data_IF_713328169968
#
_entry.id   IF_713328169968
#
_cell.length_a   1.000
_cell.length_b   1.000
_cell.length_c   1.000
_cell.angle_alpha   90.00
_cell.angle_beta   90.00
_cell.angle_gamma   90.00
#
_symmetry.space_group_name_H-M   'P 1'
#
loop_
_entity.id
_entity.type
_entity.pdbx_description
1 polymer ?
#
# COMPACT_ATOMS: atom_id res chain seq x y z
N UNK A 1 -0.62 4.83 17.94
CA UNK A 1 0.12 5.89 18.38
C UNK A 1 0.34 6.82 17.01
N UNK A 2 -0.28 7.85 17.30
CA UNK A 2 0.23 9.17 16.25
C UNK A 2 0.03 10.30 16.56
N UNK A 3 1.39 11.09 16.60
CA UNK A 3 1.36 12.64 16.68
C UNK A 3 0.55 13.52 15.62
N UNK A 4 -0.01 14.31 16.60
CA UNK A 4 -0.91 15.41 15.93
C UNK A 4 0.00 16.12 14.91
N UNK A 5 -0.11 16.79 13.66
CA UNK A 5 0.78 17.21 12.76
C UNK A 5 1.50 18.69 13.26
N UNK A 6 1.24 19.44 14.35
CA UNK A 6 1.45 20.32 15.21
C UNK A 6 2.71 19.92 16.59
N UNK A 7 2.57 18.69 16.04
CA UNK A 7 3.32 17.75 17.52
C UNK A 7 3.25 18.12 18.89
N UNK A 8 2.13 18.56 19.24
CA UNK A 8 1.70 19.24 20.82
C UNK A 8 0.65 17.89 21.29
N UNK A 9 0.35 17.20 20.48
CA UNK A 9 -0.89 15.58 21.17
C UNK A 9 -0.40 14.39 20.29
N UNK A 10 -0.89 13.64 20.95
CA UNK A 10 -0.75 12.41 20.56
C UNK A 10 -2.24 11.88 20.63
N UNK A 11 -2.83 11.07 19.60
CA UNK A 11 -4.19 9.67 19.80
C UNK A 11 -3.22 8.73 19.67
N UNK A 12 -3.97 8.25 20.46
CA UNK A 12 -4.21 6.57 20.96
C UNK A 12 -5.30 5.65 20.79
N UNK A 13 -5.31 4.19 21.37
CA UNK A 13 -6.10 3.49 20.95
C UNK A 13 -6.36 3.11 22.77
N UNK A 14 -7.24 2.91 23.34
CA UNK A 14 -7.37 2.19 24.67
C UNK A 14 -8.41 1.63 24.80
N UNK A 15 -8.65 0.40 25.40
CA UNK A 15 -9.98 -0.38 25.55
C UNK A 15 -11.28 -0.18 24.60
N UNK A 16 -10.73 -0.41 23.46
CA UNK A 16 -11.26 0.06 21.97
C UNK A 16 -12.01 1.22 22.29
N UNK A 17 -11.51 2.03 22.77
CA UNK A 17 -12.01 3.55 22.71
C UNK A 17 -10.72 4.49 22.25
N UNK A 18 -11.26 5.56 21.88
CA UNK A 18 -10.30 6.81 21.01
C UNK A 18 -9.91 7.87 22.54
N UNK A 19 -8.49 8.07 22.17
CA UNK A 19 -8.07 8.76 23.48
C UNK A 19 -7.00 10.27 22.50
N UNK A 20 -6.80 10.95 23.38
CA UNK A 20 -5.51 11.94 23.05
C UNK A 20 -4.87 12.26 24.60
N UNK A 21 -3.81 12.33 24.12
CA UNK A 21 -2.54 12.88 25.18
C UNK A 21 -2.18 14.32 25.38
N UNK A 22 -2.23 15.29 25.47
CA UNK A 22 -1.46 16.41 25.28
C UNK A 22 -0.17 16.29 26.01
N UNK A 23 1.35 16.69 25.27
CA UNK A 23 2.36 16.10 25.46
C UNK A 23 3.15 16.85 26.84
N UNK A 24 2.72 18.26 26.49
CA UNK A 24 3.36 19.31 27.84
C UNK A 24 2.96 18.81 28.91
N UNK A 25 1.03 18.72 28.84
CA UNK A 25 0.58 18.46 30.16
C UNK A 25 0.32 17.06 30.98
N UNK A 26 0.63 16.25 30.10
CA UNK A 26 0.48 14.93 30.15
C UNK A 26 -1.19 14.61 30.43
N UNK A 27 -1.89 15.14 30.24
CA UNK A 27 -3.29 15.37 30.35
C UNK A 27 -4.09 14.34 29.48
N UNK A 28 -4.67 13.78 29.60
CA UNK A 28 -5.50 12.80 29.01
C UNK A 28 -6.69 13.40 28.83
N UNK A 29 -7.45 12.47 26.94
CA UNK A 29 -9.08 12.87 27.08
C UNK A 29 -9.09 11.84 26.49
N UNK A 30 -10.46 11.22 27.02
CA UNK A 30 -11.23 10.42 26.24
C UNK A 30 -11.89 10.91 25.28
N UNK A 31 -11.99 10.12 24.07
CA UNK A 31 -13.35 11.02 22.63
C UNK A 31 -14.26 10.12 22.92
N UNK A 32 -14.19 8.83 22.84
CA UNK A 32 -15.11 7.78 22.47
C UNK A 32 -15.45 7.00 23.57
N UNK A 33 -16.49 6.39 23.82
CA UNK A 33 -17.21 5.93 25.36
C UNK A 33 -17.53 4.65 25.30
N UNK A 34 -17.99 4.07 24.17
CA UNK A 34 -18.63 2.60 23.75
C UNK A 34 -18.07 1.31 23.20
N UNK A 35 -16.82 1.66 23.65
CA UNK A 35 -15.51 0.57 23.17
C UNK A 35 -15.81 -0.90 23.69
N UNK A 36 -16.04 -1.96 23.18
CA UNK A 36 -16.10 -2.89 23.80
C UNK A 36 -15.42 -4.28 22.82
N UNK A 37 -15.77 -5.45 23.27
CA UNK A 37 -15.15 -6.73 22.71
C UNK A 37 -15.33 -6.71 21.53
N UNK A 38 -16.53 -6.00 21.01
CA UNK A 38 -17.18 -6.36 19.53
C UNK A 38 -17.36 -4.84 18.85
N UNK A 39 -17.35 -3.51 19.26
CA UNK A 39 -16.94 -2.49 19.31
C UNK A 39 -15.56 -1.62 19.19
N UNK A 40 -15.19 -1.55 18.25
CA UNK A 40 -13.74 -0.57 18.08
C UNK A 40 -13.83 0.55 17.45
N UNK A 41 -13.65 1.72 18.16
CA UNK A 41 -13.30 2.87 18.22
C UNK A 41 -11.70 3.23 17.53
N UNK A 42 -11.44 3.42 16.22
CA UNK A 42 -10.47 3.92 15.86
C UNK A 42 -9.02 2.63 15.92
N UNK A 43 -9.90 1.48 16.63
CA UNK A 43 -8.65 0.02 16.10
C UNK A 43 -9.55 -0.38 14.97
N UNK A 44 -8.77 -1.08 13.84
CA UNK A 44 -9.13 -1.97 12.91
C UNK A 44 -9.90 -3.03 13.42
N UNK A 45 -11.20 -3.54 12.56
CA UNK A 45 -11.07 -4.86 12.72
C UNK A 45 -10.35 -5.75 11.71
N UNK A 46 -10.14 -7.07 11.95
CA UNK A 46 -9.38 -7.73 11.29
C UNK A 46 -9.18 -7.30 9.93
N UNK A 47 -10.51 -7.36 8.96
CA UNK A 47 -10.59 -7.48 7.34
C UNK A 47 -9.65 -5.92 6.95
N UNK A 48 -10.27 -5.21 7.66
CA UNK A 48 -9.73 -3.71 7.24
C UNK A 48 -7.90 -3.53 7.70
N UNK A 49 -7.63 -3.98 8.69
CA UNK A 49 -6.36 -4.51 9.18
C UNK A 49 -5.66 -5.28 8.38
N UNK A 50 -6.08 -6.18 7.93
CA UNK A 50 -5.65 -7.11 6.86
C UNK A 50 -5.52 -6.68 5.33
N UNK A 51 -6.67 -6.23 4.70
CA UNK A 51 -6.88 -6.45 3.64
C UNK A 51 -6.91 -4.83 2.98
N UNK A 52 -7.80 -3.65 3.23
CA UNK A 52 -7.92 -2.86 3.39
C UNK A 52 -6.85 -1.49 3.72
N UNK A 53 -6.72 -1.31 5.27
CA UNK A 53 -5.75 -0.14 5.74
C UNK A 53 -3.96 -0.46 5.68
N UNK A 54 -4.26 -2.36 5.57
CA UNK A 54 -2.96 -2.88 5.18
C UNK A 54 -1.99 -3.14 6.99
N UNK A 55 -0.98 -3.60 6.45
CA UNK A 55 -0.44 -4.31 8.24
C UNK A 55 0.41 -3.01 8.78
N UNK A 56 0.84 -2.28 7.86
CA UNK A 56 1.91 -1.42 8.36
C UNK A 56 1.18 0.13 9.15
N UNK A 57 -0.23 -0.11 9.43
CA UNK A 57 -0.57 1.23 10.06
C UNK A 57 -1.24 0.35 11.47
N UNK A 58 -0.62 -1.38 11.55
CA UNK A 58 -0.77 -1.61 13.53
C UNK A 58 -2.26 -1.02 14.08
N UNK A 59 -2.96 -1.65 13.18
CA UNK A 59 -4.66 -1.20 13.26
C UNK A 59 -5.52 -0.01 13.57
N UNK A 60 -4.49 0.80 12.93
CA UNK A 60 -4.81 2.60 13.59
C UNK A 60 -5.57 2.99 12.33
N UNK A 61 -6.96 3.19 12.74
CA UNK A 61 -8.28 3.82 11.68
C UNK A 61 -8.51 5.03 12.21
N UNK A 62 -8.11 5.66 12.95
CA UNK A 62 -7.96 6.90 12.72
C UNK A 62 -7.07 8.01 12.19
N UNK A 63 -7.22 9.13 11.76
CA UNK A 63 -6.14 10.16 11.30
C UNK A 63 -6.84 11.85 11.35
N UNK A 64 -5.12 12.74 12.11
CA UNK A 64 -5.52 13.72 12.36
C UNK A 64 -6.24 14.92 10.99
N UNK A 65 -6.60 15.42 11.33
CA UNK A 65 -6.94 16.94 10.33
C UNK A 65 -5.54 17.53 10.25
N UNK A 66 -4.81 18.02 9.16
CA UNK A 66 -3.73 19.31 9.27
C UNK A 66 -4.05 19.88 10.14
N UNK A 67 -4.83 20.46 10.59
CA UNK A 67 -5.03 21.57 11.59
C UNK A 67 -4.97 21.42 13.09
N UNK A 68 -4.42 19.54 13.14
CA UNK A 68 -4.33 19.37 14.72
C UNK A 68 -5.71 19.60 15.19
N UNK A 69 -6.89 19.83 15.20
CA UNK A 69 -7.95 19.98 15.70
C UNK A 69 -8.94 19.07 15.27
N UNK A 70 -9.08 17.81 14.73
CA UNK A 70 -9.88 16.87 14.12
C UNK A 70 -8.87 15.50 14.01
N UNK A 71 -9.93 14.70 14.63
CA UNK A 71 -9.59 13.17 14.31
C UNK A 71 -10.96 12.57 13.88
N UNK A 72 -10.84 11.95 12.27
CA UNK A 72 -11.35 10.99 11.46
C UNK A 72 -11.18 9.73 12.03
N UNK A 73 -12.14 9.27 12.11
CA UNK A 73 -11.94 7.67 12.22
C UNK A 73 -12.85 6.56 11.86
N UNK A 74 -12.53 5.63 12.32
CA UNK A 74 -13.72 4.07 11.99
C UNK A 74 -14.20 3.67 13.50
N UNK A 75 -15.57 3.51 13.57
CA UNK A 75 -15.95 2.75 14.37
C UNK A 75 -16.62 1.21 13.47
N UNK A 76 -15.94 0.15 13.82
CA UNK A 76 -16.37 -1.32 13.85
C UNK A 76 -17.44 -2.10 14.82
N UNK A 77 -18.36 -2.16 14.10
CA UNK A 77 -19.03 -3.21 15.05
C UNK A 77 -19.18 -4.76 14.66
N UNK A 78 -18.21 -5.53 15.69
CA UNK A 78 -17.93 -6.72 15.61
C UNK A 78 -19.22 -8.31 15.89
N UNK A 79 -19.94 -7.49 15.91
CA UNK A 79 -21.25 -8.38 16.91
C UNK A 79 -21.67 -9.46 15.95
N UNK A 80 -21.81 -9.58 14.53
CA UNK A 80 -22.51 -10.19 13.67
C UNK A 80 -21.09 -10.91 13.20
N UNK A 81 -19.82 -10.37 13.32
CA UNK A 81 -18.67 -11.18 12.82
C UNK A 81 -17.91 -12.50 13.34
N UNK A 82 -18.20 -13.93 12.76
CA UNK A 82 -17.93 -14.92 12.91
C UNK A 82 -16.51 -14.99 14.12
N UNK A 83 -16.24 -15.90 15.07
CA UNK A 83 -14.99 -16.21 15.89
C UNK A 83 -14.51 -16.98 15.04
N UNK A 84 -13.26 -17.15 14.84
CA UNK A 84 -12.37 -17.70 14.74
C UNK A 84 -11.35 -18.51 15.07
N UNK A 85 -10.46 -19.42 15.74
CA UNK A 85 -9.42 -20.02 16.72
C UNK A 85 -8.24 -19.39 16.14
N UNK A 86 -7.37 -18.85 16.31
CA UNK A 86 -6.42 -18.84 15.61
C UNK A 86 -4.94 -19.02 16.84
N UNK A 87 -4.75 -20.26 16.51
CA UNK A 87 -3.51 -21.57 17.47
C UNK A 87 -2.49 -20.33 17.31
N UNK A 88 -1.49 -20.23 18.13
CA UNK A 88 -0.01 -19.87 18.42
C UNK A 88 1.10 -20.80 19.23
N UNK A 89 1.94 -21.58 18.37
CA UNK A 89 2.73 -22.04 19.13
C UNK A 89 3.76 -21.97 20.73
N UNK A 90 3.10 -20.47 21.08
CA UNK A 90 4.19 -19.76 22.41
C UNK A 90 2.87 -19.57 22.87
N UNK A 91 3.18 -19.75 24.48
CA UNK A 91 2.08 -19.58 25.42
C UNK A 91 2.01 -17.83 25.65
N UNK A 92 0.88 -17.57 25.91
CA UNK A 92 0.34 -15.92 25.73
C UNK A 92 1.59 -15.18 26.61
N UNK A 93 2.44 -15.66 27.20
CA UNK A 93 3.30 -14.78 28.29
C UNK A 93 4.69 -14.75 27.76
N UNK A 94 4.74 -15.53 26.47
CA UNK A 94 6.07 -15.39 25.50
C UNK A 94 5.84 -14.46 24.61
N UNK A 95 5.27 -14.16 24.58
CA UNK A 95 4.55 -12.80 23.34
C UNK A 95 5.23 -10.97 23.52
N UNK A 96 4.92 -11.66 25.19
CA UNK A 96 5.60 -9.99 25.64
C UNK A 96 7.17 -9.85 25.55
N UNK A 97 8.16 -10.23 24.86
CA UNK A 97 9.60 -10.19 24.72
C UNK A 97 9.59 -9.52 23.71
N UNK A 98 9.16 -9.18 23.27
CA UNK A 98 9.92 -7.50 21.96
C UNK A 98 9.40 -7.68 20.80
N UNK A 99 8.22 -8.88 20.50
CA UNK A 99 8.19 -8.58 18.87
C UNK A 99 6.65 -8.23 18.80
N UNK A 100 5.67 -8.02 19.93
CA UNK A 100 4.09 -7.92 20.15
C UNK A 100 3.26 -7.08 20.59
N UNK A 101 3.96 -6.49 21.07
CA UNK A 101 2.99 -5.45 22.22
C UNK A 101 1.89 -5.12 22.06
N UNK A 102 1.40 -4.56 20.36
CA UNK A 102 0.19 -4.43 19.75
C UNK A 102 -0.86 -5.71 19.95
N UNK A 103 -0.25 -6.94 19.46
CA UNK A 103 -0.98 -8.05 19.47
C UNK A 103 -2.37 -8.38 21.03
N UNK A 104 -1.30 -8.59 22.22
CA UNK A 104 -2.13 -8.89 23.74
C UNK A 104 -2.97 -8.05 24.26
N UNK A 105 -3.84 -7.00 23.74
CA UNK A 105 -4.35 -6.21 24.62
C UNK A 105 -6.01 -6.27 23.81
N UNK A 106 -6.33 -5.96 22.86
CA UNK A 106 -7.34 -5.83 22.00
C UNK A 106 -7.73 -7.18 20.85
N UNK A 107 -7.39 -7.96 21.03
CA UNK A 107 -8.31 -9.46 20.18
C UNK A 107 -8.32 -9.94 21.39
N UNK A 108 -10.01 -10.39 21.13
CA UNK A 108 -10.87 -10.72 21.82
C UNK A 108 -10.93 -11.64 23.50
N UNK A 109 -11.07 -11.77 24.57
CA UNK A 109 -10.32 -12.31 25.07
C UNK A 109 -9.70 -13.99 24.91
N UNK A 110 -8.77 -13.93 24.75
CA UNK A 110 -8.03 -15.48 25.09
C UNK A 110 -8.56 -16.20 25.76
N UNK A 111 -9.36 -17.30 25.38
CA UNK A 111 -9.82 -18.68 26.03
C UNK A 111 -8.44 -19.46 26.70
N UNK A 112 -8.08 -19.36 27.47
CA UNK A 112 -6.95 -20.04 28.28
C UNK A 112 -7.83 -21.44 28.59
N UNK A 113 -7.41 -22.62 27.75
CA UNK A 113 -7.78 -24.04 27.60
C UNK A 113 -6.97 -24.24 29.25
N UNK A 114 -7.88 -24.43 29.91
CA UNK A 114 -7.37 -24.98 31.38
C UNK A 114 -6.18 -26.48 30.70
N UNK A 115 -5.33 -26.84 31.66
CA UNK A 115 -4.37 -27.67 31.64
C UNK A 115 -3.28 -27.57 30.48
N UNK A 116 -3.30 -26.45 29.41
CA UNK A 116 -2.03 -26.28 28.72
C UNK A 116 -0.85 -25.50 29.57
N UNK A 117 0.06 -26.92 29.06
CA UNK A 117 1.66 -26.26 29.66
C UNK A 117 1.75 -25.28 28.97
N UNK A 118 2.94 -24.32 29.93
CA UNK A 118 3.15 -23.13 29.56
C UNK A 118 4.38 -23.06 28.40
N UNK A 119 4.39 -24.49 27.99
CA UNK A 119 4.97 -24.90 26.34
C UNK A 119 4.68 -25.19 25.71
N UNK A 120 3.23 -25.22 25.69
CA UNK A 120 2.08 -26.15 25.15
C UNK A 120 1.77 -25.15 23.83
N UNK A 121 1.69 -23.64 24.29
CA UNK A 121 1.00 -22.88 23.13
C UNK A 121 -0.46 -22.16 23.30
N UNK A 122 -0.96 -21.00 22.72
CA UNK A 122 -1.66 -20.57 23.36
C UNK A 122 -3.13 -20.70 21.93
N UNK A 123 -4.34 -20.18 22.29
CA UNK A 123 -5.71 -19.76 21.51
C UNK A 123 -6.34 -19.11 21.62
N UNK A 124 -6.14 -17.64 20.59
CA UNK A 124 -6.90 -16.79 20.28
C UNK A 124 -8.11 -17.23 19.89
N UNK A 125 -9.12 -16.79 20.20
CA UNK A 125 -10.54 -16.36 19.78
C UNK A 125 -10.50 -15.49 18.80
N UNK A 126 -10.59 -15.16 17.30
CA UNK A 126 -10.58 -13.92 16.53
C UNK A 126 -11.73 -13.54 15.95
N UNK A 127 -11.88 -12.37 16.17
CA UNK A 127 -13.32 -12.09 14.81
C UNK A 127 -13.43 -12.33 13.45
N UNK A 128 -13.19 -12.87 12.76
CA UNK A 128 -12.46 -12.89 11.47
C UNK A 128 -13.38 -13.55 10.21
N UNK A 129 -14.07 -13.09 9.47
CA UNK A 129 -15.01 -12.90 8.64
C UNK A 129 -14.36 -14.16 7.37
N UNK A 130 -14.63 -15.16 6.96
CA UNK A 130 -14.17 -15.75 5.92
C UNK A 130 -15.23 -15.58 4.72
N UNK A 131 -15.32 -16.06 3.62
CA UNK A 131 -15.65 -15.68 2.37
C UNK A 131 -17.23 -16.05 2.22
N UNK A 132 -18.17 -15.32 2.35
CA UNK A 132 -19.57 -15.25 2.67
C UNK A 132 -19.80 -14.92 4.19
N UNK A 133 -19.05 -14.89 5.04
CA UNK A 133 -19.67 -14.83 6.50
C UNK A 133 -19.78 -13.04 6.58
N UNK A 134 -20.71 -12.72 7.40
CA UNK A 134 -20.87 -11.34 7.57
C UNK A 134 -19.76 -10.27 8.11
N UNK A 135 -19.10 -9.46 7.49
CA UNK A 135 -18.32 -7.88 7.56
C UNK A 135 -19.17 -7.14 8.95
N UNK A 136 -17.93 -6.62 8.97
CA UNK A 136 -18.36 -5.50 10.86
C UNK A 136 -18.89 -4.40 9.66
N UNK A 137 -19.79 -4.05 10.64
CA UNK A 137 -20.88 -2.97 10.39
C UNK A 137 -19.58 -1.58 10.64
N UNK A 138 -19.52 -0.51 9.66
CA UNK A 138 -18.46 0.23 9.72
C UNK A 138 -19.30 1.85 9.74
N UNK A 139 -18.81 2.93 10.65
CA UNK A 139 -19.42 4.17 11.09
C UNK A 139 -18.32 4.96 10.41
N UNK A 140 -18.30 6.35 10.33
CA UNK A 140 -17.00 6.82 10.18
C UNK A 140 -17.18 8.12 11.39
N UNK A 141 -16.81 8.23 11.91
CA UNK A 141 -16.60 9.59 13.04
C UNK A 141 -15.82 10.41 12.64
N UNK A 142 -16.02 11.94 12.83
CA UNK A 142 -14.95 12.97 13.04
C UNK A 142 -15.50 13.53 14.09
N UNK A 143 -14.85 13.22 15.21
CA UNK A 143 -14.29 14.55 16.59
C UNK A 143 -13.64 15.37 16.76
N UNK A 144 -13.95 16.55 17.03
CA UNK A 144 -13.63 17.87 17.35
C UNK A 144 -12.76 17.59 18.46
N UNK A 145 -11.64 17.60 18.64
CA UNK A 145 -10.96 17.16 20.00
C UNK A 145 -10.90 18.20 21.42
N UNK A 146 -11.37 19.70 21.15
CA UNK A 146 -11.35 20.74 22.02
C UNK A 146 -12.81 20.36 22.74
N UNK A 147 -13.70 20.48 21.84
CA UNK A 147 -15.06 20.04 22.84
C UNK A 147 -15.89 18.57 22.69
N UNK A 148 -15.04 17.52 21.62
CA UNK A 148 -15.55 16.26 22.18
C UNK A 148 -17.20 16.05 21.56
N UNK A 149 -17.56 16.98 20.25
CA UNK A 149 -18.57 16.77 19.65
C UNK A 149 -17.70 15.91 17.90
N UNK A 150 -18.58 14.63 17.88
CA UNK A 150 -18.75 14.21 16.49
C UNK A 150 -19.74 14.57 16.00
N UNK A 151 -19.15 14.26 14.52
CA UNK A 151 -19.97 14.43 13.31
C UNK A 151 -19.70 13.18 12.91
N UNK A 152 -20.55 12.35 12.45
CA UNK A 152 -21.22 11.29 12.20
C UNK A 152 -21.10 11.45 10.56
N UNK A 153 -20.02 10.78 9.35
CA UNK A 153 -20.88 10.30 7.92
C UNK A 153 -22.32 9.74 7.93
N UNK A 154 -23.03 10.49 7.38
CA UNK A 154 -24.02 10.21 6.45
C UNK A 154 -23.84 9.02 5.50
N UNK A 155 -23.72 7.68 5.99
CA UNK A 155 -23.49 6.15 5.47
C UNK A 155 -24.50 5.30 6.11
N UNK A 156 -25.59 4.66 5.37
CA UNK A 156 -25.98 3.71 5.95
C UNK A 156 -24.83 2.50 6.53
N UNK A 157 -25.19 1.40 8.05
CA UNK A 157 -23.87 0.96 8.13
C UNK A 157 -24.45 -0.05 8.01
N UNK A 158 -25.86 -0.62 7.75
CA UNK A 158 -26.26 -1.69 7.34
C UNK A 158 -26.08 -2.07 5.69
N UNK A 159 -25.29 -1.45 4.77
CA UNK A 159 -24.78 -1.49 3.83
C UNK A 159 -23.63 -2.70 4.07
N UNK A 160 -23.59 -3.21 3.06
CA UNK A 160 -22.50 -4.38 2.86
C UNK A 160 -21.72 -3.91 2.28
N UNK A 161 -20.55 -3.10 2.72
CA UNK A 161 -20.02 -1.94 1.99
C UNK A 161 -18.43 -1.97 2.93
N UNK A 162 -17.43 -1.87 2.07
CA UNK A 162 -16.57 -1.30 2.43
C UNK A 162 -15.58 0.38 2.14
N UNK A 163 -14.80 0.45 2.82
CA UNK A 163 -14.13 1.75 3.30
C UNK A 163 -12.63 1.53 3.10
N UNK A 164 -12.08 2.54 2.29
CA UNK A 164 -10.75 2.82 2.29
C UNK A 164 -10.24 3.70 2.87
N UNK A 165 -8.88 3.54 2.88
CA UNK A 165 -8.06 4.80 3.64
C UNK A 165 -8.53 6.07 3.46
N UNK A 166 -9.24 6.83 4.29
CA UNK A 166 -9.18 8.32 4.01
C UNK A 166 -8.22 9.26 3.82
N UNK A 167 -8.80 10.34 3.37
CA UNK A 167 -7.58 11.49 3.31
C UNK A 167 -8.31 12.69 3.73
N UNK A 168 -7.73 13.33 4.33
CA UNK A 168 -8.04 14.93 5.01
C UNK A 168 -7.48 16.34 3.80
N UNK A 169 -8.64 16.93 3.56
CA UNK A 169 -8.15 18.09 2.66
C UNK A 169 -7.11 18.84 3.26
N UNK A 170 -6.33 19.30 2.53
CA UNK A 170 -5.04 20.20 3.06
C UNK A 170 -5.90 21.50 3.94
N UNK A 171 -6.71 21.96 3.49
CA UNK A 171 -7.71 22.77 4.36
C UNK A 171 -8.14 22.45 5.92
N UNK A 172 -8.44 21.06 5.77
CA UNK A 172 -9.00 20.45 7.04
C UNK A 172 -10.61 20.37 7.38
N UNK A 173 -11.33 21.30 6.05
CA UNK A 173 -12.93 21.31 5.90
C UNK A 173 -12.95 20.06 5.13
N UNK A 174 -12.67 19.22 4.49
CA UNK A 174 -13.35 17.91 4.22
C UNK A 174 -12.67 16.55 4.32
N UNK A 175 -12.99 15.52 4.93
CA UNK A 175 -12.28 14.31 5.21
C UNK A 175 -12.84 13.59 4.19
N UNK A 176 -11.97 13.04 3.54
CA UNK A 176 -12.53 12.07 2.04
C UNK A 176 -12.81 11.02 2.24
N UNK A 177 -13.51 10.23 1.78
CA UNK A 177 -14.30 8.97 2.17
C UNK A 177 -14.11 7.98 0.85
N UNK A 178 -13.12 7.13 0.54
CA UNK A 178 -13.66 5.87 -0.59
C UNK A 178 -14.46 4.73 -0.11
N UNK A 179 -15.57 4.93 -0.38
CA UNK A 179 -16.93 3.58 -0.51
C UNK A 179 -16.68 2.75 -1.53
N UNK A 180 -16.59 1.43 -1.22
CA UNK A 180 -17.19 0.19 -2.03
C UNK A 180 -18.63 -0.65 -1.60
N UNK A 181 -18.86 -1.11 -2.95
CA UNK A 181 -20.18 -2.03 -2.13
C UNK A 181 -19.29 -3.87 -1.96
N UNK A 182 -19.91 -4.90 -1.56
CA UNK A 182 -18.93 -6.05 -1.26
C UNK A 182 -18.45 -6.26 -2.37
N UNK A 183 -19.37 -6.32 -3.63
CA UNK A 183 -18.78 -6.76 -5.03
C UNK A 183 -17.56 -6.09 -5.07
N UNK A 184 -17.17 -4.93 -4.61
CA UNK A 184 -15.53 -4.37 -5.46
C UNK A 184 -15.66 -3.67 -7.01
N UNK A 185 -16.61 -3.70 -7.13
CA UNK A 185 -16.85 -3.40 -9.06
C UNK A 185 -17.32 -1.99 -9.01
N UNK A 186 -17.70 -1.03 -8.11
CA UNK A 186 -17.77 0.03 -7.92
C UNK A 186 -17.47 0.81 -6.59
N UNK A 187 -16.75 2.35 -7.19
CA UNK A 187 -16.16 2.69 -6.32
C UNK A 187 -16.86 4.30 -6.45
N UNK A 188 -16.77 4.67 -5.45
CA UNK A 188 -17.54 6.20 -4.99
C UNK A 188 -16.13 6.97 -4.17
N UNK A 189 -16.05 7.99 -4.36
CA UNK A 189 -15.39 9.37 -3.60
C UNK A 189 -16.63 9.98 -2.89
N UNK A 190 -16.09 9.87 -1.80
CA UNK A 190 -17.02 11.59 -1.09
C UNK A 190 -16.32 12.64 -0.18
N UNK A 191 -16.54 13.87 -0.21
CA UNK A 191 -16.13 14.47 0.24
C UNK A 191 -17.21 14.91 1.80
N UNK A 192 -16.80 14.46 2.82
CA UNK A 192 -17.60 14.23 3.93
C UNK A 192 -17.55 16.13 4.80
N UNK A 193 -18.45 16.96 5.61
CA UNK A 193 -18.48 17.59 6.04
C UNK A 193 -17.82 17.15 7.58
N UNK A 194 -16.55 17.68 8.35
CA UNK A 194 -16.59 17.69 9.60
C UNK A 194 -17.47 18.49 10.37
N UNK A 195 -18.31 19.35 10.10
CA UNK A 195 -19.08 20.11 11.04
C UNK A 195 -20.85 19.58 11.25
N UNK A 196 -21.08 18.67 10.33
CA UNK A 196 -22.36 18.05 10.32
C UNK A 196 -22.32 16.31 10.41
N UNK A 197 -21.23 16.04 9.34
CA UNK A 197 -21.28 14.78 8.59
C UNK A 197 -21.79 14.65 7.23
N UNK A 198 -22.52 15.59 6.84
CA UNK A 198 -22.77 15.61 5.80
C UNK A 198 -22.18 15.25 4.19
N UNK A 199 -22.28 14.27 3.40
CA UNK A 199 -21.53 14.37 2.23
C UNK A 199 -21.73 14.72 0.87
N UNK A 200 -20.58 15.12 0.15
CA UNK A 200 -21.09 15.27 -1.21
C UNK A 200 -20.52 14.23 -1.81
N UNK A 201 -20.75 13.39 -3.07
CA UNK A 201 -20.48 12.90 -4.01
C UNK A 201 -19.12 13.44 -4.81
N UNK A 202 -18.22 13.21 -4.73
CA UNK A 202 -17.15 13.54 -6.46
C UNK A 202 -16.92 12.90 -7.52
N UNK A 203 -16.66 11.41 -7.15
CA UNK A 203 -16.31 10.93 -8.45
C UNK A 203 -16.80 9.26 -8.16
N UNK A 204 -17.23 8.83 -9.20
CA UNK A 204 -17.83 7.51 -9.24
C UNK A 204 -16.97 6.99 -10.13
N UNK A 205 -16.59 5.24 -10.29
CA UNK A 205 -16.31 4.67 -11.21
C UNK A 205 -16.53 3.25 -11.16
N UNK A 206 -16.74 2.34 -12.05
CA UNK A 206 -17.28 1.01 -12.43
C UNK A 206 -16.35 0.34 -12.94
N UNK A 207 -16.00 -1.01 -12.73
CA UNK A 207 -15.43 -1.80 -13.97
C UNK A 207 -16.21 -3.41 -13.73
N UNK A 208 -15.79 -4.07 -14.79
CA UNK A 208 -16.28 -5.46 -15.17
C UNK A 208 -15.71 -6.17 -14.40
N UNK A 209 -14.64 -6.38 -13.75
CA UNK A 209 -14.19 -7.06 -12.70
C UNK A 209 -13.67 -6.34 -11.12
N UNK A 210 -13.05 -6.03 -10.49
CA UNK A 210 -13.16 -5.41 -9.51
C UNK A 210 -11.79 -4.26 -9.44
N UNK A 211 -12.69 -3.01 -8.87
CA UNK A 211 -11.75 -1.86 -8.50
C UNK A 211 -10.57 -2.06 -7.63
N UNK A 212 -9.54 -0.94 -7.31
CA UNK A 212 -8.25 -1.32 -6.72
C UNK A 212 -8.73 0.72 -5.79
N UNK A 213 -8.46 0.65 -4.76
CA UNK A 213 -8.65 1.64 -4.40
C UNK A 213 -7.79 2.53 -4.42
N UNK A 214 -8.39 3.87 -4.29
CA UNK A 214 -7.16 5.18 -4.82
C UNK A 214 -6.26 5.53 -3.81
N UNK A 215 -4.70 4.32 -3.99
CA UNK A 215 -3.57 4.85 -3.35
C UNK A 215 -3.23 6.23 -3.22
N UNK A 216 -2.62 6.95 -2.14
CA UNK A 216 -2.45 8.30 -2.38
C UNK A 216 -2.88 9.16 -3.01
N UNK A 217 -3.45 10.34 -2.64
CA UNK A 217 -4.04 11.60 -3.40
C UNK A 217 -2.90 12.53 -2.98
N UNK A 218 -2.44 13.33 -4.11
CA UNK A 218 -2.43 14.64 -3.88
C UNK A 218 -2.99 16.24 -3.81
N UNK A 219 -3.44 16.63 -2.57
CA UNK A 219 -4.40 17.83 -2.59
C UNK A 219 -3.60 19.50 -3.54
N UNK A 220 -4.18 19.19 -4.42
CA UNK A 220 -3.52 21.30 -5.49
C UNK A 220 -4.39 21.87 -5.31
N UNK A 221 -4.29 23.03 -5.92
CA UNK A 221 -5.04 24.24 -5.44
C UNK A 221 -6.60 23.94 -5.67
N UNK A 222 -6.54 23.62 -7.01
CA UNK A 222 -7.90 23.95 -7.50
C UNK A 222 -8.71 22.40 -7.61
N UNK A 223 -7.81 21.13 -6.72
CA UNK A 223 -8.62 19.92 -6.81
C UNK A 223 -7.33 18.87 -6.40
N UNK A 224 -7.74 17.44 -6.83
CA UNK A 224 -6.97 16.08 -6.45
C UNK A 224 -6.38 15.68 -7.58
N UNK A 225 -5.06 15.38 -7.27
CA UNK A 225 -4.28 14.39 -8.56
C UNK A 225 -4.61 12.84 -7.40
N UNK A 226 -4.89 12.04 -8.89
CA UNK A 226 -4.87 10.33 -8.07
C UNK A 226 -4.57 9.23 -9.19
N UNK A 227 -3.96 7.93 -8.94
CA UNK A 227 -3.73 7.09 -9.89
C UNK A 227 -5.22 6.22 -10.38
N UNK A 228 -5.18 5.79 -11.15
CA UNK A 228 -6.01 5.03 -11.74
C UNK A 228 -6.40 3.94 -13.07
N UNK A 229 -6.39 2.65 -13.40
CA UNK A 229 -5.86 1.90 -14.13
C UNK A 229 -7.12 1.96 -15.11
N UNK A 230 -8.52 1.95 -14.78
CA UNK A 230 -9.61 0.99 -15.86
C UNK A 230 -10.36 1.85 -16.67
N UNK A 231 -9.32 3.04 -17.40
CA UNK A 231 -9.96 3.35 -19.06
C UNK A 231 -9.22 3.10 -19.88
N UNK A 232 -7.47 2.57 -19.58
CA UNK A 232 -6.05 2.17 -20.57
C UNK A 232 -5.90 0.87 -20.03
N UNK A 233 -6.49 -0.19 -19.30
CA UNK A 233 -5.89 -1.23 -18.77
C UNK A 233 -4.46 -0.98 -18.44
N UNK A 234 -3.72 0.73 -17.50
CA UNK A 234 -2.42 0.95 -17.18
C UNK A 234 -2.80 2.11 -16.40
N UNK A 235 -1.80 1.93 -15.44
CA UNK A 235 -1.99 3.28 -14.31
C UNK A 235 -1.55 4.79 -14.91
N UNK A 236 -2.64 4.99 -14.67
CA UNK A 236 -2.90 7.11 -15.16
C UNK A 236 -2.92 7.50 -14.09
N UNK A 237 -2.52 9.24 -14.37
CA UNK A 237 -2.65 10.13 -13.50
C UNK A 237 -3.71 10.81 -14.04
N UNK A 238 -4.66 11.10 -12.89
CA UNK A 238 -5.75 11.81 -13.16
C UNK A 238 -5.74 13.18 -12.17
N UNK A 239 -6.21 14.10 -12.73
CA UNK A 239 -6.69 15.00 -11.62
C UNK A 239 -8.42 15.33 -12.13
N UNK A 240 -8.80 15.54 -10.70
CA UNK A 240 -10.31 15.63 -10.66
C UNK A 240 -10.85 17.08 -9.64
N UNK A 241 -11.29 18.06 -10.20
CA UNK A 241 -11.82 19.11 -9.42
C UNK A 241 -12.62 18.77 -8.29
N UNK A 242 -12.33 19.82 -6.95
CA UNK A 242 -12.75 19.33 -6.02
C UNK A 242 -14.10 19.28 -5.54
N UNK A 243 -15.04 19.93 -6.87
CA UNK A 243 -16.54 19.74 -6.78
C UNK A 243 -17.03 18.47 -8.19
N UNK A 244 -15.80 17.71 -8.58
CA UNK A 244 -15.98 16.77 -9.07
C UNK A 244 -16.79 16.78 -10.58
N UNK A 245 -16.70 18.14 -11.01
CA UNK A 245 -17.35 18.35 -12.25
C UNK A 245 -16.46 18.14 -13.68
N UNK A 246 -14.72 18.50 -13.16
CA UNK A 246 -13.57 17.98 -13.95
C UNK A 246 -12.68 16.95 -13.88
N UNK A 247 -12.75 15.92 -14.67
CA UNK A 247 -11.75 14.92 -14.33
C UNK A 247 -10.91 14.95 -15.74
N UNK A 248 -9.90 14.87 -15.66
CA UNK A 248 -8.77 14.83 -16.96
C UNK A 248 -7.98 13.61 -16.46
N UNK A 249 -6.98 12.99 -17.61
CA UNK A 249 -6.39 12.01 -17.74
C UNK A 249 -4.61 13.28 -17.94
N UNK A 250 -3.53 12.99 -17.04
CA UNK A 250 -2.39 13.83 -17.56
C UNK A 250 -1.15 12.38 -18.06
N UNK A 251 -1.33 11.15 -18.08
CA UNK A 251 -0.44 10.23 -18.48
C UNK A 251 -0.87 9.46 -19.34
N UNK A 252 -0.38 9.03 -20.50
CA UNK A 252 -0.19 7.90 -21.17
C UNK A 252 0.74 6.99 -21.25
N UNK A 253 0.76 5.28 -21.50
CA UNK A 253 1.72 4.38 -21.63
C UNK A 253 1.37 3.18 -20.96
N UNK A 254 1.95 1.98 -21.05
CA UNK A 254 2.28 1.33 -19.70
C UNK A 254 2.48 1.60 -18.81
N UNK A 255 2.04 2.04 -17.90
CA UNK A 255 2.80 2.40 -16.61
C UNK A 255 1.79 2.20 -15.51
N UNK A 256 2.34 0.86 -14.38
CA UNK A 256 2.34 0.52 -13.66
C UNK A 256 2.69 1.05 -12.32
N UNK A 257 2.33 0.11 -11.17
CA UNK A 257 2.90 0.85 -9.78
C UNK A 257 3.28 2.32 -9.46
N UNK A 258 2.21 3.20 -9.57
CA UNK A 258 2.60 4.26 -9.66
C UNK A 258 2.44 5.06 -8.77
N UNK A 259 3.38 5.52 -8.02
CA UNK A 259 3.10 6.48 -6.84
C UNK A 259 2.99 8.07 -6.94
N UNK A 260 2.32 8.92 -6.80
CA UNK A 260 2.76 10.32 -6.88
C UNK A 260 3.01 10.42 -5.41
N UNK A 261 4.21 11.31 -6.36
CA UNK A 261 5.11 11.95 -4.95
C UNK A 261 5.05 13.09 -4.17
N UNK A 262 4.68 14.46 -5.75
CA UNK A 262 4.75 16.13 -5.08
C UNK A 262 3.91 16.64 -6.49
N UNK A 263 3.21 17.41 -6.40
CA UNK A 263 2.91 18.35 -7.06
C UNK A 263 3.58 19.86 -6.68
N UNK A 264 4.02 20.63 -8.20
CA UNK A 264 4.58 21.75 -7.98
C UNK A 264 3.55 22.27 -9.19
N UNK A 265 2.88 23.36 -8.50
CA UNK A 265 1.64 24.24 -8.86
C UNK A 265 1.69 25.32 -10.19
N UNK A 266 1.54 25.08 -11.32
CA UNK A 266 1.68 26.30 -12.27
C UNK A 266 1.19 27.93 -11.78
N UNK A 267 1.23 28.19 -12.50
CA UNK A 267 0.59 29.84 -12.31
C UNK A 267 -0.82 29.90 -11.94
N UNK A 268 -1.36 30.62 -11.26
CA UNK A 268 -2.60 30.73 -10.85
C UNK A 268 -3.46 31.40 -12.73
N UNK A 269 -4.32 30.29 -13.16
CA UNK A 269 -4.65 30.79 -14.08
C UNK A 269 -6.45 31.07 -13.98
N UNK A 270 -7.37 30.96 -15.06
CA UNK A 270 -8.79 31.03 -14.84
C UNK A 270 -9.08 29.67 -14.77
N UNK A 271 -9.64 28.97 -14.00
CA UNK A 271 -9.97 27.40 -13.80
C UNK A 271 -8.43 26.75 -13.84
N UNK A 272 -8.88 25.49 -13.69
CA UNK A 272 -8.03 24.36 -14.43
C UNK A 272 -7.87 24.19 -15.69
N UNK A 273 -6.28 25.09 -15.68
CA UNK A 273 -5.64 24.39 -17.15
C UNK A 273 -4.51 23.60 -16.46
N UNK A 274 -4.64 22.22 -16.37
CA UNK A 274 -3.99 20.85 -16.08
C UNK A 274 -2.98 20.73 -16.93
N UNK A 275 -2.62 22.20 -17.89
CA UNK A 275 -1.20 22.21 -18.51
C UNK A 275 0.10 22.53 -17.78
N UNK A 276 -0.30 23.44 -16.57
CA UNK A 276 0.97 24.18 -15.89
C UNK A 276 1.29 23.67 -14.87
N UNK A 277 0.41 22.87 -13.96
CA UNK A 277 1.10 22.27 -13.43
C UNK A 277 2.15 21.03 -13.68
N UNK A 278 3.07 20.61 -12.72
CA UNK A 278 4.47 19.73 -13.10
C UNK A 278 3.74 18.54 -11.68
N UNK A 279 3.51 17.18 -12.08
CA UNK A 279 3.79 15.61 -11.34
C UNK A 279 4.40 15.33 -10.93
N UNK A 280 5.37 14.84 -10.26
CA UNK A 280 6.42 13.79 -9.88
C UNK A 280 5.51 12.66 -9.11
N UNK A 281 6.49 11.84 -9.89
CA UNK A 281 5.72 10.69 -9.54
C UNK A 281 6.60 9.32 -9.89
N UNK A 282 6.76 8.24 -9.04
CA UNK A 282 7.28 7.07 -9.38
C UNK A 282 6.39 6.13 -9.78
N UNK A 283 7.16 5.44 -11.23
CA UNK A 283 5.98 4.35 -11.77
C UNK A 283 7.39 3.24 -12.57
N UNK A 284 6.61 2.27 -12.32
CA UNK A 284 7.63 1.09 -13.38
C UNK A 284 6.65 1.38 -15.17
N UNK A 285 7.22 2.24 -15.95
CA UNK A 285 6.98 2.58 -17.04
C UNK A 285 8.29 2.06 -18.30
N UNK A 286 9.39 2.22 -18.59
CA UNK A 286 10.39 1.83 -18.76
C UNK A 286 10.77 0.54 -19.07
N UNK A 287 10.54 0.06 -17.67
CA UNK A 287 10.55 -1.59 -17.23
C UNK A 287 9.57 -1.93 -16.55
N UNK A 288 9.10 -3.52 -16.78
CA UNK A 288 7.87 -3.79 -15.53
C UNK A 288 8.78 -4.36 -14.35
N UNK A 289 10.07 -4.40 -14.13
CA UNK A 289 10.44 -4.69 -12.92
C UNK A 289 11.17 -3.46 -12.26
N UNK A 290 10.92 -2.37 -12.79
CA UNK A 290 11.80 -1.43 -12.41
C UNK A 290 11.48 -0.16 -11.98
N UNK A 291 11.26 0.62 -11.14
CA UNK A 291 10.49 1.92 -10.59
C UNK A 291 11.34 3.34 -10.88
N UNK A 292 11.14 3.85 -11.79
CA UNK A 292 11.82 5.55 -12.49
C UNK A 292 11.07 6.19 -11.78
N UNK A 293 11.73 7.38 -11.65
CA UNK A 293 11.38 8.76 -10.90
C UNK A 293 11.46 9.60 -12.23
N UNK A 294 9.45 10.03 -12.75
CA UNK A 294 9.40 10.52 -13.48
C UNK A 294 8.58 12.30 -13.00
N UNK A 295 8.60 13.05 -14.06
CA UNK A 295 7.58 14.24 -13.95
C UNK A 295 6.97 13.99 -15.26
N UNK A 296 5.45 14.44 -15.20
CA UNK A 296 4.79 15.14 -16.14
C UNK A 296 3.79 16.43 -16.27
N UNK A 297 4.41 16.86 -17.07
CA UNK A 297 3.88 18.55 -17.48
C UNK A 297 3.30 18.91 -18.91
N UNK A 298 1.95 19.46 -19.24
CA UNK A 298 1.56 19.70 -20.51
C UNK A 298 1.45 18.17 -21.50
N UNK A 299 1.33 17.26 -20.26
CA UNK A 299 1.35 16.16 -21.53
C UNK A 299 2.77 15.33 -21.71
N UNK A 300 3.56 16.21 -21.37
CA UNK A 300 5.08 15.49 -21.50
C UNK A 300 5.25 15.16 -20.62
N UNK A 301 6.04 13.66 -20.58
CA UNK A 301 6.81 13.12 -19.37
C UNK A 301 8.24 12.79 -19.78
N UNK A 302 9.06 13.12 -18.65
CA UNK A 302 10.03 12.89 -18.33
C UNK A 302 10.62 11.79 -17.45
N UNK A 303 11.71 11.38 -17.49
CA UNK A 303 12.57 10.35 -17.03
C UNK A 303 13.43 11.34 -16.33
N UNK A 304 13.81 11.07 -14.99
CA UNK A 304 14.39 12.06 -13.73
C UNK A 304 15.95 11.30 -13.48
N UNK A 305 15.29 9.64 -13.03
CA UNK A 305 16.36 8.74 -12.45
C UNK A 305 17.28 8.31 -13.38
N UNK A 306 18.52 7.27 -13.52
CA UNK A 306 19.10 6.72 -14.10
C UNK A 306 17.98 5.67 -14.51
N UNK A 307 18.03 4.94 -15.94
CA UNK A 307 17.07 3.92 -16.25
C UNK A 307 17.27 2.50 -15.91
N UNK A 308 18.75 2.73 -15.67
CA UNK A 308 19.36 1.20 -15.07
C UNK A 308 19.20 0.83 -13.36
N UNK A 309 18.91 2.02 -12.94
CA UNK A 309 18.00 2.10 -10.91
C UNK A 309 16.74 1.94 -10.84
N UNK A 310 16.70 0.97 -10.08
CA UNK A 310 15.11 1.27 -9.47
C UNK A 310 15.17 2.27 -8.17
N UNK A 311 13.85 2.78 -8.30
CA UNK A 311 14.06 4.12 -7.28
C UNK A 311 12.74 3.73 -6.35
N UNK A 312 13.57 4.03 -4.88
CA UNK A 312 12.54 3.78 -4.51
C UNK A 312 12.70 5.25 -3.16
N UNK A 313 11.23 5.06 -2.06
CA UNK A 313 11.62 5.71 -0.78
C UNK A 313 12.04 7.62 -1.20
N UNK A 314 11.10 8.02 -2.46
CA UNK A 314 11.62 9.37 -2.75
C UNK A 314 11.16 10.54 -1.90
N UNK A 315 11.15 11.62 -1.57
CA UNK A 315 11.38 12.99 -0.65
C UNK A 315 11.76 14.02 -1.81
N UNK A 316 10.56 15.27 -1.70
CA UNK A 316 11.33 16.45 -2.33
C UNK A 316 11.44 17.49 -1.05
N UNK A 317 12.32 18.24 -1.23
CA UNK A 317 12.46 19.40 -0.43
C UNK A 317 11.61 20.15 -0.59
N UNK A 318 11.23 21.06 0.95
CA UNK A 318 10.06 21.92 0.98
C UNK A 318 10.03 23.65 -0.44
N UNK A 319 11.13 23.70 -0.94
CA UNK A 319 11.59 24.38 -2.03
C UNK A 319 11.40 23.86 -3.22
N UNK A 320 10.83 22.40 -3.42
CA UNK A 320 10.56 21.81 -4.66
C UNK A 320 11.55 21.53 -5.45
N UNK A 321 13.17 22.20 -5.30
CA UNK A 321 14.21 21.87 -6.01
C UNK A 321 14.85 20.63 -6.04
N UNK A 322 14.89 20.08 -5.20
CA UNK A 322 15.21 18.35 -5.12
C UNK A 322 14.48 17.69 -4.48
N UNK A 323 15.28 16.41 -5.05
CA UNK A 323 14.38 15.03 -4.24
C UNK A 323 15.45 14.21 -4.36
N UNK A 324 15.40 13.78 -2.53
CA UNK A 324 16.04 12.47 -2.25
C UNK A 324 15.35 10.96 -2.31
N UNK A 325 16.30 10.29 -2.93
CA UNK A 325 15.85 8.84 -3.24
C UNK A 325 16.84 7.99 -2.96
N UNK A 326 16.28 6.60 -2.87
CA UNK A 326 16.88 5.33 -2.72
C UNK A 326 17.09 4.84 -3.99
N UNK A 327 18.14 4.26 -4.50
CA UNK A 327 18.20 3.66 -5.72
C UNK A 327 19.33 2.16 -6.42
N UNK A 328 18.43 1.40 -6.38
CA UNK A 328 19.13 0.09 -6.00
C UNK A 328 19.20 -0.65 -7.66
N UNK A 329 19.62 -1.78 -7.86
CA UNK A 329 19.48 -2.98 -8.89
C UNK A 329 20.09 -4.48 -8.25
N UNK A 330 19.46 -5.39 -8.61
CA UNK A 330 19.53 -6.62 -8.47
C UNK A 330 21.36 -6.60 -8.27
N UNK A 331 22.31 -6.29 -8.71
CA UNK A 331 23.74 -6.37 -9.15
C UNK A 331 24.74 -4.99 -7.78
N UNK A 332 23.69 -3.40 -7.34
CA UNK A 332 24.40 -2.83 -7.09
C UNK A 332 23.64 -2.21 -5.36
N UNK A 333 24.03 -2.20 -4.79
CA UNK A 333 23.28 -1.83 -3.52
C UNK A 333 22.71 -0.65 -3.15
N UNK A 334 21.92 -0.55 -2.13
CA UNK A 334 21.19 0.60 -2.39
C UNK A 334 22.07 1.69 -2.08
N UNK A 335 21.73 2.89 -3.24
CA UNK A 335 22.42 4.05 -3.04
C UNK A 335 21.41 5.47 -2.95
N UNK A 336 22.10 6.45 -2.20
CA UNK A 336 21.27 7.38 -2.10
C UNK A 336 21.67 8.48 -3.07
N UNK A 337 20.36 9.16 -3.63
CA UNK A 337 20.85 10.02 -4.63
C UNK A 337 19.70 11.29 -4.82
N UNK A 338 20.46 12.58 -4.99
CA UNK A 338 19.71 13.70 -4.99
C UNK A 338 19.57 14.16 -6.47
N UNK A 339 18.42 14.57 -7.13
CA UNK A 339 17.92 14.89 -8.14
C UNK A 339 17.51 16.36 -8.29
N UNK A 340 18.34 16.98 -9.05
CA UNK A 340 17.65 18.59 -9.07
C UNK A 340 16.84 18.58 -10.48
N UNK A 341 15.38 18.98 -9.70
CA UNK A 341 14.30 18.95 -10.63
C UNK A 341 14.10 19.67 -11.64
N UNK A 342 15.22 20.90 -11.52
CA UNK A 342 15.07 21.99 -12.45
C UNK A 342 15.61 21.71 -13.40
N UNK A 343 16.78 20.80 -13.27
CA UNK A 343 17.81 20.22 -14.67
C UNK A 343 17.54 18.76 -14.97
N UNK A 344 17.28 18.75 -16.46
CA UNK A 344 16.99 17.28 -16.26
C UNK A 344 18.75 16.68 -16.39
N UNK A 345 18.82 15.64 -15.75
CA UNK A 345 20.03 15.06 -15.94
C UNK A 345 20.97 15.53 -14.98
N UNK A 346 20.61 16.58 -13.71
CA UNK A 346 21.69 16.33 -12.59
C UNK A 346 21.35 15.98 -11.44
N UNK A 347 21.93 14.83 -11.17
CA UNK A 347 22.19 13.93 -10.14
C UNK A 347 23.05 13.78 -9.18
N UNK A 348 23.17 13.46 -8.01
CA UNK A 348 24.41 13.52 -7.40
C UNK A 348 24.12 11.90 -6.33
N UNK A 349 25.09 11.07 -6.15
CA UNK A 349 25.55 10.23 -5.25
C UNK A 349 25.96 10.86 -4.06
N UNK A 350 25.03 10.53 -3.60
CA UNK A 350 25.51 11.13 -1.35
C UNK A 350 26.04 9.93 -0.88
N UNK A 351 25.53 9.01 -0.96
CA UNK A 351 26.02 7.63 -0.03
C UNK A 351 25.98 6.48 -0.77
N UNK A 352 26.60 5.48 -0.36
CA UNK A 352 26.46 4.19 -1.27
C UNK A 352 26.59 2.87 0.16
N UNK A 353 25.37 2.51 0.28
CA UNK A 353 25.35 1.59 1.33
C UNK A 353 25.90 -0.02 0.89
N UNK A 354 26.33 0.03 0.19
CA UNK A 354 27.87 -1.57 0.27
C UNK A 354 28.75 -0.72 1.08
N UNK A 355 29.12 -1.86 1.95
CA UNK A 355 30.17 -2.06 2.42
C UNK A 355 31.68 -1.48 2.14
N UNK A 356 32.62 -1.61 2.80
CA UNK A 356 34.13 -1.24 1.70
C UNK A 356 34.66 -2.32 1.19
N UNK A 357 34.12 -3.93 1.69
CA UNK A 357 34.43 -5.34 1.03
C UNK A 357 33.57 -5.44 -0.07
N UNK A 358 32.26 -4.93 -0.10
CA UNK A 358 31.30 -5.90 -0.79
C UNK A 358 31.88 -5.58 -2.43
N UNK A 359 32.12 -6.44 -2.70
CA UNK A 359 32.15 -6.85 -4.52
C UNK A 359 30.81 -8.21 -5.08
N UNK A 360 30.15 -7.47 -5.80
CA UNK A 360 29.26 -8.31 -6.38
C UNK A 360 30.04 -9.29 -7.04
N UNK A 361 31.11 -9.48 -7.78
CA UNK A 361 31.86 -11.05 -8.61
C UNK A 361 31.47 -12.13 -7.31
N UNK A 362 31.58 -11.71 -5.94
CA UNK A 362 31.77 -12.61 -4.99
C UNK A 362 30.46 -13.53 -4.75
N UNK A 363 29.41 -12.91 -5.11
CA UNK A 363 28.09 -13.49 -4.54
C UNK A 363 27.19 -14.01 -5.76
N UNK A 364 26.87 -15.30 -5.81
CA UNK A 364 25.60 -15.30 -6.92
C UNK A 364 24.13 -14.17 -6.64
N UNK A 365 24.24 -13.22 -7.80
CA UNK A 365 23.55 -12.67 -7.96
C UNK A 365 22.30 -13.23 -9.34
N UNK A 366 21.25 -12.77 -8.54
CA UNK A 366 19.91 -12.80 -9.63
C UNK A 366 20.05 -12.07 -11.45
N UNK A 367 19.78 -12.97 -12.18
CA UNK A 367 19.40 -12.17 -14.00
C UNK A 367 17.93 -12.57 -13.76
N UNK A 368 17.69 -11.54 -14.88
CA UNK A 368 16.71 -11.39 -15.19
C UNK A 368 16.00 -12.10 -16.28
N UNK A 369 14.99 -12.65 -16.57
CA UNK A 369 14.64 -13.65 -17.29
C UNK A 369 13.35 -13.20 -17.87
N UNK A 370 13.04 -13.48 -19.01
CA UNK A 370 11.05 -13.35 -19.17
C UNK A 370 11.15 -15.14 -20.17
N UNK A 371 9.50 -14.61 -19.99
CA UNK A 371 9.25 -16.05 -20.73
C UNK A 371 7.91 -15.69 -21.72
N UNK A 372 7.56 -16.23 -22.83
CA UNK A 372 6.20 -15.71 -23.06
C UNK A 372 5.45 -17.11 -23.28
N UNK A 373 4.10 -16.55 -22.71
CA UNK A 373 3.28 -17.65 -22.37
C UNK A 373 2.77 -18.10 -23.81
N UNK A 374 1.85 -19.41 -23.85
CA UNK A 374 1.21 -19.79 -24.90
C UNK A 374 -0.05 -19.07 -25.11
N UNK A 375 -0.32 -18.16 -24.55
CA UNK A 375 -1.02 -17.32 -24.73
C UNK A 375 -0.97 -15.94 -25.33
N UNK A 376 0.42 -15.21 -25.47
CA UNK A 376 1.04 -14.49 -25.59
C UNK A 376 1.52 -13.37 -24.87
N UNK A 377 1.38 -13.87 -23.47
CA UNK A 377 2.02 -12.64 -21.71
C UNK A 377 3.52 -12.71 -22.41
N UNK A 378 3.87 -11.63 -21.99
CA UNK A 378 5.32 -11.75 -21.23
C UNK A 378 5.41 -11.80 -19.60
N UNK A 379 5.79 -13.04 -18.83
CA UNK A 379 6.63 -13.11 -17.94
C UNK A 379 7.75 -12.59 -17.47
N UNK A 380 7.93 -12.16 -16.30
CA UNK A 380 9.09 -12.08 -15.81
C UNK A 380 9.95 -12.91 -14.59
N UNK A 381 10.86 -13.61 -14.58
CA UNK A 381 11.91 -14.38 -13.55
C UNK A 381 12.97 -13.74 -13.10
N UNK A 382 13.36 -14.29 -12.33
CA UNK A 382 14.81 -14.00 -11.76
C UNK A 382 15.63 -15.21 -11.53
N UNK A 383 16.64 -15.53 -12.25
CA UNK A 383 17.13 -16.67 -11.93
C UNK A 383 18.80 -16.36 -11.46
N UNK A 384 18.95 -17.66 -10.16
CA UNK A 384 20.65 -17.45 -10.03
C UNK A 384 20.95 -19.02 -10.29
N UNK A 385 22.26 -19.00 -10.96
CA UNK A 385 23.02 -20.39 -11.54
C UNK A 385 24.03 -20.91 -10.05
N UNK A 386 24.16 -21.85 -9.91
CA UNK A 386 24.99 -22.68 -9.12
C UNK A 386 26.63 -22.04 -9.46
N UNK A 387 27.30 -21.74 -8.50
CA UNK A 387 28.78 -21.15 -8.64
C UNK A 387 29.67 -21.52 -10.05
N UNK A 388 29.60 -22.98 -10.14
CA UNK A 388 30.53 -23.74 -11.32
C UNK A 388 29.20 -24.23 -12.03
N UNK A 389 28.08 -23.22 -12.57
CA UNK A 389 26.73 -23.60 -13.20
C UNK A 389 27.90 -24.20 -15.27
N UNK A 390 27.18 -25.29 -15.41
CA UNK A 390 27.88 -25.85 -16.67
C UNK A 390 26.41 -26.11 -17.74
N UNK A 391 25.66 -25.45 -18.48
CA UNK A 391 24.83 -25.48 -19.25
C UNK A 391 24.54 -27.62 -20.19
N UNK A 392 25.87 -27.79 -19.86
CA UNK A 392 25.53 -28.97 -20.48
C UNK A 392 25.10 -30.35 -19.30
N UNK A 393 25.01 -29.77 -17.88
CA UNK A 393 25.12 -30.31 -17.15
C UNK A 393 23.22 -30.48 -16.62
N UNK A 394 22.42 -31.44 -15.94
CA UNK A 394 21.65 -31.14 -14.65
C UNK A 394 21.16 -30.55 -13.50
N UNK A 395 20.45 -29.82 -13.37
CA UNK A 395 20.79 -29.20 -11.51
C UNK A 395 19.32 -29.25 -10.90
N UNK A 396 18.68 -29.52 -9.99
CA UNK A 396 17.49 -29.48 -9.17
C UNK A 396 17.69 -27.90 -9.16
N UNK A 397 16.05 -27.61 -9.52
CA UNK A 397 15.11 -26.31 -9.48
C UNK A 397 14.87 -26.00 -8.15
N UNK A 398 14.63 -25.24 -7.51
CA UNK A 398 14.04 -24.31 -6.83
C UNK A 398 13.20 -23.27 -7.49
N UNK A 399 12.13 -23.29 -7.11
CA UNK A 399 10.85 -22.05 -7.61
C UNK A 399 10.23 -21.60 -6.57
N UNK A 400 10.81 -20.31 -6.29
CA UNK A 400 10.01 -19.58 -5.34
C UNK A 400 8.53 -18.62 -6.04
N UNK A 401 7.04 -19.00 -5.92
CA UNK A 401 6.51 -18.23 -6.28
C UNK A 401 5.26 -17.32 -5.20
N UNK A 402 4.31 -16.70 -5.94
CA UNK A 402 3.60 -16.14 -4.89
C UNK A 402 2.06 -16.74 -5.25
N UNK A 403 1.80 -15.74 -6.65
CA UNK A 403 0.67 -15.72 -7.51
C UNK A 403 -0.42 -15.03 -6.77
N UNK A 404 -0.67 -14.61 -6.05
CA UNK A 404 -2.10 -13.59 -5.91
C UNK A 404 -1.72 -12.53 -6.46
N UNK A 405 -2.49 -11.51 -6.24
CA UNK A 405 -3.21 -10.24 -7.56
C UNK A 405 -2.10 -9.08 -7.20
N UNK A 406 -1.45 -8.60 -7.96
CA UNK A 406 -0.91 -7.52 -8.03
C UNK A 406 0.29 -7.51 -6.69
N UNK A 407 0.31 -8.56 -6.99
CA UNK A 407 1.72 -8.96 -5.65
C UNK A 407 3.04 -9.51 -6.33
N UNK A 408 3.78 -8.77 -7.26
CA UNK A 408 4.87 -9.01 -7.97
C UNK A 408 6.32 -9.64 -6.68
N UNK A 409 7.30 -10.78 -7.14
CA UNK A 409 8.08 -10.87 -6.44
C UNK A 409 9.24 -10.86 -7.35
N UNK A 410 9.00 -10.50 -9.11
CA UNK A 410 10.04 -10.37 -9.07
C UNK A 410 10.43 -9.03 -9.34
N UNK A 411 11.41 -8.39 -8.92
CA UNK A 411 11.68 -7.06 -9.26
C UNK A 411 13.14 -6.56 -8.98
N UNK A 412 13.67 -5.49 -10.43
CA UNK A 412 14.87 -5.08 -10.05
C UNK A 412 15.88 -4.28 -9.23
N UNK A 413 15.54 -4.67 -7.75
CA UNK A 413 16.40 -4.00 -6.93
C UNK A 413 17.28 -4.75 -5.84
N UNK A 414 17.97 -4.48 -4.86
CA UNK A 414 19.11 -5.07 -4.76
C UNK A 414 18.28 -5.73 -2.87
N UNK A 415 18.88 -7.43 -3.41
CA UNK A 415 18.47 -7.52 -2.15
C UNK A 415 19.81 -8.53 -1.44
N UNK A 416 20.08 -8.68 -0.11
CA UNK A 416 20.94 -9.66 0.52
C UNK A 416 21.45 -10.83 -0.58
N UNK A 417 22.67 -10.99 -0.49
CA UNK A 417 22.75 -12.00 -1.83
C UNK A 417 22.90 -13.76 -0.46
N UNK A 418 22.99 -13.62 0.52
CA UNK A 418 22.70 -14.27 1.28
C UNK A 418 22.10 -15.73 0.98
N UNK A 419 20.86 -15.21 0.99
CA UNK A 419 19.57 -16.07 0.36
C UNK A 419 20.24 -17.08 -0.85
N UNK A 420 20.40 -16.01 -1.76
CA UNK A 420 21.05 -16.65 -3.25
C UNK A 420 21.94 -17.59 -2.73
N UNK A 421 22.96 -17.29 -2.32
CA UNK A 421 25.03 -18.28 -1.82
C UNK A 421 24.11 -19.35 -1.54
N UNK A 422 23.57 -19.49 -0.53
CA UNK A 422 23.46 -20.55 -0.49
C UNK A 422 22.83 -21.77 -1.74
N UNK A 423 21.77 -21.99 -2.23
CA UNK A 423 21.41 -22.17 -3.35
C UNK A 423 22.03 -22.57 -4.14
N UNK A 424 23.44 -21.44 -4.85
CA UNK A 424 24.65 -21.66 -5.65
C UNK A 424 25.39 -22.27 -5.05
N UNK A 425 26.07 -22.61 -3.89
CA UNK A 425 27.04 -23.31 -3.01
C UNK A 425 26.59 -24.65 -3.32
N UNK A 426 25.24 -24.83 -2.97
CA UNK A 426 24.84 -26.47 -3.11
C UNK A 426 24.24 -26.79 -4.41
N UNK A 427 24.47 -25.96 -5.37
CA UNK A 427 24.71 -26.81 -6.68
C UNK A 427 22.79 -26.94 -7.32
N UNK A 428 22.13 -25.62 -6.77
CA UNK A 428 20.64 -25.65 -7.00
C UNK A 428 20.37 -24.46 -7.60
N UNK A 429 19.53 -24.78 -8.95
CA UNK A 429 19.12 -23.27 -9.59
C UNK A 429 18.20 -23.02 -8.66
N UNK A 430 18.44 -21.47 -8.49
CA UNK A 430 16.95 -20.74 -7.22
C UNK A 430 16.12 -19.74 -8.56
N UNK A 431 15.17 -20.26 -8.96
CA UNK A 431 13.80 -19.05 -9.23
C UNK A 431 13.00 -18.32 -8.71
N UNK A 432 12.91 -17.47 -8.88
CA UNK A 432 11.61 -16.33 -8.40
C UNK A 432 11.19 -16.05 -9.51
N UNK A 433 9.64 -16.55 -9.59
CA UNK A 433 8.74 -16.42 -10.81
C UNK A 433 7.63 -15.73 -10.90
N UNK A 434 7.20 -14.73 -11.59
CA UNK A 434 5.58 -14.79 -11.74
C UNK A 434 5.22 -14.90 -12.37
N UNK A 435 3.32 -14.80 -12.06
CA UNK A 435 2.52 -14.90 -13.24
C UNK A 435 1.75 -13.90 -13.64
N UNK A 436 0.88 -14.11 -14.42
CA UNK A 436 -0.07 -12.94 -15.19
C UNK A 436 -0.92 -12.23 -14.03
N UNK A 437 -1.17 -13.00 -12.89
CA UNK A 437 -1.78 -11.78 -12.12
C UNK A 437 -0.82 -10.89 -11.35
N UNK A 438 0.65 -10.82 -11.58
CA UNK A 438 1.08 -10.14 -10.79
C UNK A 438 1.63 -8.42 -11.09
N UNK A 439 1.18 -8.47 -11.86
CA UNK A 439 0.43 -6.55 -12.19
C UNK A 439 1.37 -6.37 -13.74
N UNK A 440 2.55 -7.14 -13.98
CA UNK A 440 3.35 -6.59 -15.00
C UNK A 440 2.89 -6.80 -16.50
N UNK A 441 1.37 -6.93 -16.59
CA UNK A 441 0.51 -6.92 -17.89
C UNK A 441 -0.56 -5.82 -17.43
N UNK A 442 -0.50 -5.23 -16.08
CA UNK A 442 -1.76 -4.60 -16.47
C UNK A 442 -3.32 -4.81 -15.56
N UNK A 443 -4.21 -4.57 -16.27
CA UNK A 443 -5.36 -5.17 -15.90
C UNK A 443 -5.44 -6.39 -16.62
N UNK A 444 -4.87 -6.43 -17.67
CA UNK A 444 -4.62 -7.81 -19.10
C UNK A 444 -4.25 -8.60 -18.47
N UNK A 445 -3.68 -8.71 -17.31
CA UNK A 445 -3.06 -10.08 -16.62
C UNK A 445 -4.25 -10.28 -15.96
N UNK A 446 -4.26 -9.31 -14.63
CA UNK A 446 -5.08 -9.18 -13.29
C UNK A 446 -6.68 -9.58 -13.56
N UNK A 447 -7.03 -9.21 -14.66
CA UNK A 447 -8.62 -9.20 -14.64
C UNK A 447 -8.82 -10.95 -15.21
N UNK A 448 -7.94 -11.92 -15.99
CA UNK A 448 -7.85 -12.90 -15.91
C UNK A 448 -8.22 -13.78 -15.04
N UNK A 449 -7.59 -13.39 -13.23
CA UNK A 449 -7.92 -14.31 -12.40
C UNK A 449 -9.28 -14.12 -11.76
N UNK A 450 -10.16 -12.70 -12.19
CA UNK A 450 -11.50 -12.75 -11.55
C UNK A 450 -11.92 -13.76 -11.58
N UNK A 451 -12.28 -14.64 -10.07
CA UNK A 451 -13.31 -15.91 -10.09
C UNK A 451 -12.78 -17.02 -10.40
N UNK A 452 -11.76 -16.57 -11.01
CA UNK A 452 -11.02 -18.06 -11.19
C UNK A 452 -9.90 -18.56 -10.49
N UNK A 453 -9.44 -17.81 -9.22
CA UNK A 453 -8.04 -17.94 -8.44
C UNK A 453 -7.50 -19.35 -8.57
N UNK A 454 -6.05 -20.23 -8.36
CA UNK A 454 -5.66 -20.66 -8.84
C UNK A 454 -5.70 -21.46 -10.24
N UNK A 455 -6.33 -20.74 -11.15
CA UNK A 455 -6.65 -21.52 -12.29
C UNK A 455 -5.63 -21.17 -13.16
N UNK A 456 -5.62 -19.70 -13.44
CA UNK A 456 -4.85 -19.36 -14.87
C UNK A 456 -3.07 -19.05 -14.38
N UNK A 457 -3.37 -18.75 -13.22
CA UNK A 457 -1.55 -18.65 -12.15
C UNK A 457 -0.86 -20.08 -12.13
N UNK A 458 -2.09 -20.91 -11.95
CA UNK A 458 -1.08 -22.27 -11.90
C UNK A 458 -0.63 -22.23 -13.46
N UNK A 459 -1.35 -22.15 -14.21
CA UNK A 459 -0.71 -22.49 -15.83
C UNK A 459 0.85 -21.56 -16.20
N UNK A 460 0.59 -20.68 -15.62
CA UNK A 460 1.80 -19.64 -16.44
C UNK A 460 3.02 -20.65 -15.08
N UNK A 461 2.97 -20.89 -14.05
CA UNK A 461 3.80 -21.93 -13.28
C UNK A 461 4.18 -23.37 -13.94
N UNK A 462 3.21 -23.51 -14.59
CA UNK A 462 3.52 -24.83 -15.38
C UNK A 462 4.50 -24.81 -16.60
N UNK A 463 4.03 -23.53 -17.33
CA UNK A 463 4.70 -22.79 -18.36
C UNK A 463 6.39 -22.66 -18.37
N UNK A 464 6.28 -22.12 -17.16
CA UNK A 464 7.76 -21.51 -16.20
C UNK A 464 8.53 -22.85 -16.19
N UNK A 465 7.58 -24.24 -15.98
CA UNK A 465 8.62 -25.29 -15.33
C UNK A 465 9.02 -26.22 -16.66
N UNK A 466 8.08 -25.60 -17.66
CA UNK A 466 8.41 -26.31 -19.40
C UNK A 466 9.42 -25.75 -19.74
N UNK A 467 9.58 -24.20 -19.64
CA UNK A 467 10.37 -23.45 -20.06
C UNK A 467 12.08 -23.11 -19.60
N UNK A 468 12.02 -24.15 -18.42
CA UNK A 468 13.40 -24.09 -17.33
C UNK A 468 13.75 -25.43 -17.46
#
# INVERSE_FOLDING_TARGET
>A
LTYSPDSTKMAFTRDNNLWVVDIATKGETQLTFDGSDVILNGYSSWVYYEEILGRPTHYCAFWWSPDSKKIGFYRFDNSEVPVFPIYSPFAEDADRSGMGLAYSQNAGAAVALPNVSPTGGSVRMTRYPKCGDNNPKVRIGIVNIQNGFTAWADFDENDDQYFGTPFWGADSESFYIQREPRTQNTLDLYAVSPVDGSKKHIYHETYKTWLDWIDGMLFGRDGIYMVRSFETDWQQIYYLSYDGSVLKRLTDGENWRMSLVDVKEGKAGKGFDGGSSEVLFVAERDSRVRSGLYSVCKGVIRNISDPSMNVASVKVSPDQRYAVALASNSRTPSQVWIYDLRKVAKSFKVADMAGENFDASNYALPEHITMTTKDGLVLPAMIVYPKDFDAAKKYPVHVDIYGGPDSPQVNDRFRSPAYYQWYAENGIIEVVADCRASGHNGRKGLDQIYRRLDEREVLDFVEWAEYL
#
